data_IF_315706091725
#
_entry.id   IF_315706091725
#
_cell.length_a   1.000
_cell.length_b   1.000
_cell.length_c   1.000
_cell.angle_alpha   90.00
_cell.angle_beta   90.00
_cell.angle_gamma   90.00
#
_symmetry.space_group_name_H-M   'P 1'
#
loop_
_entity.id
_entity.type
_entity.pdbx_description
1 polymer ?
#
# COMPACT_ATOMS: atom_id res chain seq x y z
N UNK A 1 7.84 -17.30 -2.49
CA UNK A 1 6.71 -15.91 -2.33
C UNK A 1 6.49 -15.36 -3.41
N UNK A 2 4.88 -15.55 -3.93
CA UNK A 2 3.93 -14.94 -5.29
C UNK A 2 4.73 -13.26 -5.26
N UNK A 3 5.07 -12.67 -6.59
CA UNK A 3 5.51 -11.42 -6.80
C UNK A 3 3.91 -10.90 -7.27
N UNK A 4 2.77 -10.92 -6.77
CA UNK A 4 1.67 -11.05 -6.68
C UNK A 4 0.93 -10.32 -5.44
N UNK A 5 0.39 -9.15 -5.68
CA UNK A 5 -0.43 -8.12 -4.56
C UNK A 5 -1.38 -8.52 -3.93
N UNK A 6 -1.37 -10.03 -3.80
CA UNK A 6 -2.34 -10.75 -3.53
C UNK A 6 -2.13 -11.87 -2.62
N UNK A 7 -3.05 -12.80 -1.31
CA UNK A 7 -2.69 -13.62 -0.34
C UNK A 7 -3.34 -15.17 -2.06
N UNK A 8 -2.74 -16.32 -1.88
CA UNK A 8 -4.10 -17.54 -2.47
C UNK A 8 -4.33 -18.00 -1.35
N UNK A 9 -5.35 -18.19 -0.73
CA UNK A 9 -5.87 -19.34 0.68
C UNK A 9 -6.68 -20.42 0.06
N UNK A 10 -6.69 -21.78 0.89
CA UNK A 10 -7.72 -22.59 0.60
C UNK A 10 -9.05 -21.97 0.77
N UNK A 11 -10.24 -22.15 0.29
CA UNK A 11 -11.54 -21.75 0.78
C UNK A 11 -11.67 -22.37 1.83
N UNK A 12 -11.08 -23.49 2.39
CA UNK A 12 -11.12 -24.40 3.68
C UNK A 12 -10.49 -23.45 5.08
N UNK A 13 -9.12 -22.92 4.71
CA UNK A 13 -8.74 -22.17 5.48
C UNK A 13 -8.81 -21.41 6.52
N UNK A 14 -9.30 -20.31 7.30
CA UNK A 14 -9.67 -19.84 8.30
C UNK A 14 -8.70 -18.47 7.53
N UNK A 15 -9.37 -17.21 7.68
CA UNK A 15 -8.11 -15.75 7.37
C UNK A 15 -7.18 -16.14 8.33
N UNK A 16 -5.56 -16.72 8.34
CA UNK A 16 -4.88 -16.44 9.03
C UNK A 16 -3.61 -15.35 9.22
N UNK A 17 -3.27 -15.45 10.04
CA UNK A 17 -2.01 -14.45 9.96
C UNK A 17 -1.06 -14.89 9.50
N UNK A 18 -0.68 -14.33 8.10
CA UNK A 18 0.21 -15.53 6.84
C UNK A 18 1.07 -14.04 6.74
N UNK A 19 2.11 -14.59 6.72
CA UNK A 19 3.24 -13.53 5.84
C UNK A 19 2.84 -12.27 5.21
N UNK A 20 2.16 -12.79 4.17
CA UNK A 20 1.65 -11.26 3.38
C UNK A 20 0.26 -10.56 4.34
N UNK A 21 -0.11 -11.22 5.23
CA UNK A 21 -1.21 -10.28 6.47
C UNK A 21 0.04 -9.29 6.89
N UNK A 22 1.17 -10.16 7.26
CA UNK A 22 2.10 -9.16 8.00
C UNK A 22 2.93 -8.31 7.07
N UNK A 23 3.37 -8.62 6.18
CA UNK A 23 4.02 -7.52 5.03
C UNK A 23 2.42 -6.53 5.02
N UNK A 24 1.57 -6.62 4.23
CA UNK A 24 0.40 -5.72 4.01
C UNK A 24 0.62 -4.95 5.23
N UNK A 25 0.38 -5.67 6.86
CA UNK A 25 0.75 -4.32 7.69
C UNK A 25 1.46 -3.45 8.38
N UNK A 26 2.88 -4.20 7.61
CA UNK A 26 4.17 -3.59 8.05
C UNK A 26 4.55 -2.31 6.69
N UNK A 27 3.90 -3.19 5.99
CA UNK A 27 3.80 -1.59 4.61
C UNK A 27 2.97 -1.04 4.47
N UNK A 28 1.95 -1.51 4.67
CA UNK A 28 0.68 -0.11 5.04
C UNK A 28 0.04 -0.21 3.63
N UNK A 29 -0.47 -1.57 3.14
CA UNK A 29 -0.58 -1.64 2.04
C UNK A 29 -1.97 -2.77 2.12
N UNK A 30 -2.78 -2.78 0.82
CA UNK A 30 -4.26 -3.25 1.23
C UNK A 30 -4.03 -4.33 1.03
N UNK A 31 -4.49 -5.60 2.15
CA UNK A 31 -4.31 -6.46 2.02
C UNK A 31 -5.49 -7.36 1.26
N UNK A 32 -5.49 -7.84 0.09
CA UNK A 32 -6.13 -8.79 -0.26
C UNK A 32 -6.05 -10.17 -0.49
N UNK A 33 -6.82 -10.72 -0.69
CA UNK A 33 -6.92 -12.25 -0.43
C UNK A 33 -8.02 -12.67 -2.13
N UNK A 34 -7.26 -14.48 -2.90
CA UNK A 34 -8.15 -14.52 -3.44
C UNK A 34 -8.40 -16.16 -2.46
N UNK A 35 -9.40 -16.42 -2.29
CA UNK A 35 -10.29 -17.94 -1.71
C UNK A 35 -10.36 -18.85 -2.61
N UNK A 36 -9.30 -19.32 -3.40
CA UNK A 36 -9.68 -20.77 -4.03
C UNK A 36 -10.68 -22.02 -3.54
N UNK A 37 -11.94 -22.02 -4.11
CA UNK A 37 -12.50 -23.62 -4.39
C UNK A 37 -12.23 -23.89 -5.11
N UNK A 38 -13.63 -25.57 -4.89
CA UNK A 38 -13.06 -26.42 -6.60
C UNK A 38 -13.62 -25.73 -7.81
N UNK A 39 -14.45 -25.00 -7.18
CA UNK A 39 -15.42 -24.41 -9.08
C UNK A 39 -15.47 -22.85 -8.96
N UNK A 40 -15.00 -22.49 -7.95
CA UNK A 40 -15.11 -20.74 -7.97
C UNK A 40 -13.92 -20.22 -6.99
N UNK A 41 -13.93 -19.21 -7.05
CA UNK A 41 -13.11 -18.70 -6.17
C UNK A 41 -13.70 -16.91 -5.36
N UNK A 42 -13.15 -16.69 -4.84
CA UNK A 42 -13.85 -15.24 -3.69
C UNK A 42 -12.27 -14.45 -3.97
N UNK A 43 -12.74 -12.64 -3.94
CA UNK A 43 -11.65 -11.89 -3.74
C UNK A 43 -12.07 -11.20 -2.55
N UNK A 44 -11.36 -10.99 -1.49
CA UNK A 44 -11.60 -10.39 -0.56
C UNK A 44 -10.79 -9.36 -0.69
N UNK A 45 -11.09 -8.27 0.28
CA UNK A 45 -10.47 -7.14 0.68
C UNK A 45 -10.69 -6.95 2.17
N UNK A 46 -9.91 -6.92 3.34
CA UNK A 46 -10.20 -6.17 4.92
C UNK A 46 -9.70 -5.18 5.04
N UNK A 47 -9.75 -3.81 5.12
CA UNK A 47 -8.88 -2.66 6.10
C UNK A 47 -8.25 -2.64 7.31
N UNK A 48 -8.21 -3.95 7.69
CA UNK A 48 -7.32 -3.99 8.89
C UNK A 48 -5.98 -4.11 8.78
N UNK A 49 -5.63 -3.77 7.52
CA UNK A 49 -4.30 -3.18 7.43
C UNK A 49 -3.42 -1.91 6.89
N UNK A 50 -4.80 -1.23 7.49
CA UNK A 50 -5.16 0.49 6.55
C UNK A 50 -4.74 1.07 7.97
N UNK A 51 -3.94 2.51 7.83
CA UNK A 51 -4.32 3.47 9.03
C UNK A 51 -5.43 4.14 9.42
N UNK A 52 -5.50 4.85 10.18
CA UNK A 52 -7.15 4.61 10.11
C UNK A 52 -7.50 6.71 9.95
N UNK A 53 -6.95 7.21 9.10
CA UNK A 53 -6.51 8.57 8.07
C UNK A 53 -7.03 8.07 6.41
N UNK A 54 -7.08 6.11 6.49
CA UNK A 54 -7.22 6.07 4.79
C UNK A 54 -9.00 5.20 5.79
N UNK A 55 -9.48 4.95 6.56
CA UNK A 55 -10.82 4.50 6.86
C UNK A 55 -11.65 5.79 6.43
N UNK A 56 -11.32 7.05 7.29
CA UNK A 56 -12.13 8.26 6.82
C UNK A 56 -12.25 8.76 5.42
N UNK A 57 -10.91 8.53 4.68
CA UNK A 57 -11.08 8.69 3.18
C UNK A 57 -11.61 7.69 2.55
N UNK A 58 -11.63 6.57 2.92
CA UNK A 58 -12.83 5.73 2.47
C UNK A 58 -14.16 6.08 2.63
N UNK A 59 -14.48 6.17 3.57
CA UNK A 59 -16.09 6.40 4.25
C UNK A 59 -16.14 8.07 3.34
N UNK A 60 -15.58 9.00 3.31
CA UNK A 60 -16.10 10.11 2.64
C UNK A 60 -16.16 9.81 1.05
N UNK A 61 -15.34 8.54 0.67
CA UNK A 61 -15.37 8.78 -0.82
C UNK A 61 -16.10 7.40 -0.92
N UNK A 62 -16.60 7.04 -0.21
CA UNK A 62 -17.19 5.24 -0.46
C UNK A 62 -18.31 5.27 -1.56
N UNK A 63 -19.66 6.14 -2.06
CA UNK A 63 -20.26 6.20 -2.99
C UNK A 63 -19.09 6.14 -4.62
N UNK A 64 -17.87 6.79 -4.02
CA UNK A 64 -17.22 6.24 -5.55
C UNK A 64 -16.44 5.06 -5.56
N UNK A 65 -15.74 4.94 -4.32
CA UNK A 65 -15.37 3.17 -4.13
C UNK A 65 -16.39 2.15 -4.22
N UNK A 66 -17.71 2.30 -4.47
CA UNK A 66 -18.66 1.24 -4.42
C UNK A 66 -19.02 1.26 -5.82
N UNK A 67 -18.58 2.77 -6.36
CA UNK A 67 -19.11 2.30 -8.22
C UNK A 67 -18.05 1.67 -8.63
N UNK A 68 -16.77 1.96 -8.72
CA UNK A 68 -15.77 1.56 -9.22
C UNK A 68 -14.93 0.04 -8.57
N UNK A 69 -15.64 -0.06 -7.21
CA UNK A 69 -15.45 -1.54 -7.19
C UNK A 69 -16.29 -2.59 -8.00
N UNK A 70 -17.73 -1.95 -8.04
CA UNK A 70 -18.68 -2.44 -8.76
C UNK A 70 -18.35 -2.96 -10.21
N UNK A 71 -17.86 -2.09 -11.28
CA UNK A 71 -17.00 -1.88 -12.27
C UNK A 71 -16.53 -3.22 -12.19
N UNK A 72 -15.48 -2.65 -11.30
CA UNK A 72 -14.39 -4.04 -11.83
C UNK A 72 -15.55 -5.41 -11.16
N UNK A 73 -16.17 -5.55 -10.74
CA UNK A 73 -16.77 -6.92 -10.25
C UNK A 73 -17.36 -7.19 -11.94
N UNK A 74 -18.56 -6.31 -12.31
CA UNK A 74 -18.97 -6.64 -13.72
C UNK A 74 -18.11 -6.90 -14.75
N UNK A 75 -16.52 -6.49 -14.86
CA UNK A 75 -15.89 -6.99 -15.88
C UNK A 75 -15.50 -8.98 -15.67
N UNK A 76 -15.83 -8.83 -14.64
CA UNK A 76 -15.32 -10.69 -13.86
C UNK A 76 -16.48 -11.52 -13.52
N UNK A 77 -17.84 -10.65 -13.35
CA UNK A 77 -18.69 -11.44 -13.38
C UNK A 77 -19.36 -12.77 -13.93
N UNK A 78 -20.38 -13.72 -13.60
CA UNK A 78 -20.79 -14.74 -14.21
C UNK A 78 -22.11 -15.05 -13.43
N UNK A 79 -23.33 -15.34 -13.39
CA UNK A 79 -24.43 -15.24 -13.02
C UNK A 79 -24.27 -15.99 -11.75
N UNK A 80 -23.70 -16.51 -11.29
CA UNK A 80 -23.84 -16.81 -9.86
C UNK A 80 -23.15 -16.27 -8.87
N UNK A 81 -22.15 -15.17 -9.51
CA UNK A 81 -21.40 -14.34 -8.86
C UNK A 81 -21.85 -13.19 -7.83
N UNK A 82 -21.65 -12.83 -6.73
CA UNK A 82 -22.57 -11.76 -5.90
C UNK A 82 -21.16 -10.92 -5.71
N UNK A 83 -21.65 -9.61 -5.51
CA UNK A 83 -21.21 -8.59 -4.76
C UNK A 83 -21.21 -7.81 -3.46
N UNK A 84 -20.55 -7.87 -2.43
CA UNK A 84 -20.68 -7.28 -1.25
C UNK A 84 -19.56 -6.65 -0.69
N UNK A 85 -20.46 -5.12 -0.87
CA UNK A 85 -19.24 -3.72 -0.54
C UNK A 85 -19.70 -3.31 0.67
N UNK A 86 -18.69 -2.80 1.60
CA UNK A 86 -19.12 -2.24 3.21
C UNK A 86 -17.68 -1.00 2.74
N UNK A 87 -17.91 0.05 3.63
CA UNK A 87 -16.82 0.96 3.40
C UNK A 87 -15.31 0.11 4.21
N UNK A 88 -15.61 -1.01 5.07
CA UNK A 88 -14.26 -1.25 5.16
C UNK A 88 -14.27 -3.06 4.85
N UNK A 89 -15.14 -3.43 3.76
CA UNK A 89 -15.24 -4.87 3.38
C UNK A 89 -15.77 -4.60 1.42
N UNK A 90 -14.47 -5.30 0.96
CA UNK A 90 -15.13 -5.83 0.01
C UNK A 90 -14.77 -7.21 -0.72
N UNK A 91 -16.32 -7.71 -0.99
CA UNK A 91 -15.76 -9.06 -1.06
C UNK A 91 -16.62 -9.47 -3.04
N UNK A 92 -16.21 -10.01 -4.15
CA UNK A 92 -16.11 -10.77 -4.80
C UNK A 92 -16.71 -12.31 -5.25
N UNK A 93 -17.52 -12.90 -4.94
CA UNK A 93 -18.00 -14.02 -4.41
C UNK A 93 -18.27 -15.00 -5.76
N UNK A 94 -17.88 -16.12 -5.91
CA UNK A 94 -18.15 -17.02 -6.75
C UNK A 94 -17.65 -16.27 -8.22
N UNK A 95 -16.57 -16.22 -8.27
CA UNK A 95 -16.18 -15.75 -9.70
C UNK A 95 -15.28 -17.40 -10.39
N UNK A 96 -14.71 -16.84 -11.67
CA UNK A 96 -14.00 -18.00 -12.00
C UNK A 96 -12.49 -17.81 -11.57
N UNK A 97 -11.93 -19.38 -11.55
CA UNK A 97 -10.71 -19.54 -10.76
C UNK A 97 -9.99 -19.09 -11.90
N UNK A 98 -9.90 -18.86 -13.29
CA UNK A 98 -9.12 -18.20 -13.80
C UNK A 98 -8.80 -16.49 -13.46
N UNK A 99 -10.01 -15.36 -13.42
CA UNK A 99 -10.73 -14.30 -13.36
C UNK A 99 -10.26 -13.73 -12.01
N UNK A 100 -10.29 -14.76 -10.99
CA UNK A 100 -10.28 -14.17 -9.62
C UNK A 100 -8.89 -13.57 -9.35
N UNK A 101 -7.87 -14.16 -9.92
CA UNK A 101 -6.13 -12.98 -9.70
C UNK A 101 -6.36 -11.76 -10.53
N UNK A 102 -6.92 -11.96 -11.30
CA UNK A 102 -6.85 -10.38 -12.23
C UNK A 102 -7.92 -9.13 -10.97
N UNK A 103 -8.84 -10.07 -10.98
CA UNK A 103 -9.76 -9.46 -10.56
C UNK A 103 -9.60 -8.71 -8.88
N UNK A 104 -8.37 -9.56 -8.34
CA UNK A 104 -7.43 -9.11 -6.88
C UNK A 104 -6.66 -7.98 -7.84
N UNK A 105 -6.05 -8.31 -8.77
CA UNK A 105 -4.52 -7.29 -8.91
C UNK A 105 -5.25 -5.95 -9.29
N UNK A 106 -6.99 -5.76 -9.83
CA UNK A 106 -7.98 -4.44 -9.97
C UNK A 106 -8.34 -4.30 -8.62
N UNK A 107 -8.60 -4.72 -7.72
CA UNK A 107 -9.41 -4.75 -6.51
C UNK A 107 -8.50 -3.71 -5.63
N UNK A 108 -6.79 -4.87 -5.32
CA UNK A 108 -5.91 -3.91 -4.99
C UNK A 108 -5.74 -2.89 -5.61
N UNK A 109 -5.27 -2.45 -6.72
CA UNK A 109 -5.17 -1.19 -7.47
C UNK A 109 -6.37 -0.05 -6.91
N UNK A 110 -7.42 -0.27 -7.16
CA UNK A 110 -8.19 0.92 -6.92
C UNK A 110 -8.16 1.50 -4.92
N UNK A 111 -8.23 0.06 -4.37
CA UNK A 111 -8.00 0.05 -3.15
C UNK A 111 -6.32 1.27 -2.59
N UNK A 112 -5.18 0.65 -3.33
CA UNK A 112 -4.01 1.55 -2.71
C UNK A 112 -4.18 3.06 -3.44
N UNK A 113 -5.30 3.47 -4.16
CA UNK A 113 -5.29 5.04 -4.70
C UNK A 113 -5.90 5.67 -3.59
N UNK A 114 -6.44 5.16 -2.32
CA UNK A 114 -7.12 5.62 -1.08
C UNK A 114 -6.02 5.94 -0.23
N UNK A 115 -4.95 5.12 -0.30
CA UNK A 115 -3.71 5.12 0.29
C UNK A 115 -2.86 6.80 0.19
N UNK A 116 -2.01 6.88 1.37
CA UNK A 116 -1.43 8.19 0.79
C UNK A 116 -0.31 8.03 0.49
N UNK A 117 0.08 8.45 -0.84
CA UNK A 117 1.29 7.91 -1.32
C UNK A 117 2.58 8.06 -0.39
N UNK A 118 3.04 6.71 0.11
CA UNK A 118 3.55 6.18 0.89
C UNK A 118 4.75 6.89 -0.01
N UNK A 119 5.10 7.91 1.14
CA UNK A 119 7.07 8.42 0.73
C UNK A 119 7.86 6.84 0.92
N UNK A 120 7.83 6.81 -0.73
CA UNK A 120 8.73 5.80 -0.91
C UNK A 120 10.19 6.00 -0.21
N UNK A 121 10.61 6.32 0.87
CA UNK A 121 11.59 5.38 0.88
C UNK A 121 12.56 4.91 0.74
N UNK A 122 13.15 4.50 -0.40
CA UNK A 122 14.20 3.53 -1.07
C UNK A 122 15.33 4.40 -0.55
N UNK A 123 16.23 3.42 -0.13
CA UNK A 123 17.32 3.97 0.37
C UNK A 123 17.63 4.61 -0.87
N UNK A 124 18.32 5.99 -0.54
CA UNK A 124 18.92 6.67 -1.56
C UNK A 124 20.56 5.97 -1.60
N UNK A 125 20.41 5.23 -2.62
CA UNK A 125 21.42 5.06 -2.82
C UNK A 125 21.88 5.45 -4.44
N UNK A 126 22.94 6.59 -4.47
CA UNK A 126 23.77 7.06 -5.63
C UNK A 126 24.15 8.22 -5.00
N UNK A 127 24.88 8.73 -4.29
CA UNK A 127 25.77 9.45 -5.36
C UNK A 127 27.00 10.14 -4.17
N UNK A 128 28.53 9.56 -3.86
CA UNK A 128 29.50 9.55 -5.15
C UNK A 128 30.69 9.28 -4.47
N UNK A 129 31.26 8.22 -4.44
CA UNK A 129 32.43 8.00 -4.78
C UNK A 129 33.30 8.20 -5.29
N UNK A 130 33.92 9.47 -6.04
CA UNK A 130 34.71 9.26 -7.59
C UNK A 130 35.55 11.02 -6.97
N UNK A 131 36.64 10.53 -6.20
CA UNK A 131 37.66 11.46 -6.61
C UNK A 131 37.95 12.81 -7.34
N UNK A 132 37.96 14.20 -7.18
CA UNK A 132 38.76 14.93 -6.86
C UNK A 132 39.42 15.43 -8.69
N UNK A 133 39.95 16.90 -8.54
CA UNK A 133 40.79 18.15 -7.73
C UNK A 133 40.76 18.67 -7.09
N UNK A 134 41.46 19.57 -5.98
CA UNK A 134 41.84 20.54 -5.47
C UNK A 134 41.30 21.89 -5.85
N UNK A 135 41.72 23.10 -5.26
CA UNK A 135 41.97 23.82 -5.41
C UNK A 135 43.09 24.49 -4.11
N UNK A 136 44.32 25.47 -4.61
CA UNK A 136 44.99 25.54 -3.34
C UNK A 136 44.79 26.55 -2.03
N UNK A 137 45.63 25.98 -1.23
CA UNK A 137 46.42 26.87 -0.56
C UNK A 137 46.26 28.57 -0.73
N UNK A 138 45.50 28.60 1.15
CA UNK A 138 46.39 29.91 2.12
C UNK A 138 44.80 29.98 3.26
N UNK A 139 45.53 29.83 4.25
CA UNK A 139 44.78 30.03 5.55
C UNK A 139 45.64 30.62 6.37
N UNK A 140 45.86 31.83 6.52
CA UNK A 140 46.38 32.43 8.37
C UNK A 140 45.70 32.34 9.09
N UNK A 141 46.57 31.68 10.18
CA UNK A 141 46.14 31.50 11.98
C UNK A 141 46.85 33.22 11.90
N UNK A 142 45.21 33.78 12.81
CA UNK A 142 45.03 34.46 13.68
C UNK A 142 43.92 34.65 14.74
N UNK A 143 43.88 33.91 16.18
CA UNK A 143 44.40 33.84 17.31
C UNK A 143 44.20 35.38 17.47
N UNK A 144 43.27 35.90 18.59
CA UNK A 144 42.87 36.77 19.36
C UNK A 144 42.34 38.02 19.09
N UNK A 145 41.20 38.71 19.55
CA UNK A 145 41.33 39.45 20.35
C UNK A 145 39.97 39.35 20.99
N UNK A 146 39.68 39.24 22.49
CA UNK A 146 38.80 39.73 23.19
C UNK A 146 38.60 41.21 22.86
N UNK A 147 37.63 41.67 23.07
CA UNK A 147 37.15 43.14 24.45
C UNK A 147 35.35 42.96 24.59
N UNK A 148 35.14 43.14 25.31
CA UNK A 148 34.05 42.93 26.38
C UNK A 148 32.96 44.61 25.60
N UNK A 149 31.40 44.37 26.71
CA UNK A 149 30.96 45.48 27.08
C UNK A 149 29.68 46.04 26.81
N UNK A 150 29.07 46.42 27.04
CA UNK A 150 27.84 47.79 27.19
C UNK A 150 26.36 46.72 26.20
N UNK A 151 25.40 46.33 26.72
CA UNK A 151 24.62 47.65 27.88
C UNK A 151 23.33 47.81 27.57
N UNK A 152 22.38 47.64 27.75
CA UNK A 152 20.98 48.04 28.31
C UNK A 152 20.21 48.74 26.99
N UNK A 153 19.43 48.52 26.51
CA UNK A 153 17.90 49.02 27.28
C UNK A 153 16.98 48.36 26.43
#
# INVERSE_FOLDING_TARGET
>A
MSDAPFDLVDAKDTFTDSDWFHSCRETQTPYVVVRSGERSADVLWDYITLPPCCDARLRRNFIALERDARAIFEQFAQPESYLRIKPTMICFDHLRVDQAKSAAAALYRLIAHYLPETAITGPAATNADSQMPHPPTDWPKTHSLWVEEAGLA
#
